data_IF_840941547993
#
_entry.id   IF_840941547993
#
_cell.length_a   1.000
_cell.length_b   1.000
_cell.length_c   1.000
_cell.angle_alpha   90.00
_cell.angle_beta   90.00
_cell.angle_gamma   90.00
#
_symmetry.space_group_name_H-M   'P 1'
#
loop_
_entity.id
_entity.type
_entity.pdbx_description
1 polymer ?
#
# COMPACT_ATOMS: atom_id res chain seq x y z
N UNK A 1 35.03 40.60 -62.91
CA UNK A 1 34.93 41.54 -62.12
C UNK A 1 34.38 41.05 -61.25
N UNK A 2 34.75 41.41 -59.60
CA UNK A 2 34.13 40.65 -58.32
C UNK A 2 33.30 39.28 -58.38
N UNK A 3 34.51 39.12 -56.61
CA UNK A 3 35.11 39.44 -55.89
C UNK A 3 35.46 38.27 -55.32
N UNK A 4 36.84 37.98 -54.36
CA UNK A 4 37.18 37.19 -53.71
C UNK A 4 36.55 37.42 -51.98
N UNK A 5 35.82 36.89 -51.65
CA UNK A 5 35.42 36.82 -50.02
C UNK A 5 35.73 35.76 -49.24
N UNK A 6 36.94 36.03 -48.72
CA UNK A 6 37.35 35.75 -47.23
C UNK A 6 36.29 34.91 -46.88
N UNK A 7 36.79 33.39 -46.58
CA UNK A 7 36.59 32.39 -45.63
C UNK A 7 37.37 32.82 -44.51
N UNK A 8 37.35 33.75 -43.49
CA UNK A 8 38.34 33.66 -42.84
C UNK A 8 36.96 32.71 -41.69
N UNK A 9 37.70 31.60 -41.56
CA UNK A 9 36.97 30.50 -40.33
C UNK A 9 37.40 31.28 -38.82
N UNK A 10 36.28 32.36 -38.56
CA UNK A 10 36.51 32.68 -37.02
C UNK A 10 36.73 31.56 -35.91
N UNK A 11 37.95 31.66 -35.90
CA UNK A 11 38.45 30.99 -33.99
C UNK A 11 38.26 31.79 -33.29
N UNK A 12 37.56 31.93 -32.82
CA UNK A 12 36.83 32.47 -31.25
C UNK A 12 38.05 32.37 -29.95
N UNK A 13 38.59 33.46 -30.32
CA UNK A 13 39.81 33.23 -29.26
C UNK A 13 39.20 33.74 -27.77
N UNK A 14 38.95 32.66 -27.48
CA UNK A 14 38.51 32.59 -25.85
C UNK A 14 39.43 33.24 -24.98
N UNK A 15 39.15 34.29 -24.37
CA UNK A 15 39.77 35.05 -23.43
C UNK A 15 40.51 34.03 -22.54
N UNK A 16 41.71 33.91 -22.05
CA UNK A 16 42.05 33.61 -21.10
C UNK A 16 41.61 33.33 -19.52
N UNK A 17 40.57 34.31 -19.17
CA UNK A 17 39.82 34.05 -17.86
C UNK A 17 38.59 33.50 -18.29
N UNK A 18 37.93 33.22 -19.33
CA UNK A 18 37.10 32.27 -19.95
C UNK A 18 37.34 30.46 -19.76
N UNK A 19 39.11 30.60 -20.04
CA UNK A 19 39.55 29.01 -19.92
C UNK A 19 39.79 28.76 -18.52
N UNK A 20 40.02 29.87 -17.42
CA UNK A 20 40.36 29.67 -16.17
C UNK A 20 39.08 29.39 -16.06
N UNK A 21 38.00 30.05 -15.84
CA UNK A 21 36.95 29.28 -15.21
C UNK A 21 36.22 28.07 -15.60
N UNK A 22 36.55 27.76 -17.11
CA UNK A 22 35.97 26.79 -17.29
C UNK A 22 36.88 25.40 -16.36
N UNK A 23 38.92 25.56 -16.03
CA UNK A 23 39.33 24.73 -15.72
C UNK A 23 39.37 24.84 -14.27
N UNK A 24 38.59 25.80 -13.78
CA UNK A 24 38.06 25.56 -11.98
C UNK A 24 36.50 25.00 -11.67
N UNK A 25 35.68 24.96 -13.44
CA UNK A 25 34.38 24.41 -13.23
C UNK A 25 34.79 22.65 -13.44
N UNK A 26 35.47 22.54 -14.32
CA UNK A 26 36.04 21.16 -14.46
C UNK A 26 36.72 20.53 -13.28
N UNK A 27 37.48 21.54 -12.61
CA UNK A 27 38.28 20.86 -11.50
C UNK A 27 37.63 20.79 -10.27
N UNK A 28 36.32 21.24 -10.22
CA UNK A 28 35.08 20.88 -8.98
C UNK A 28 33.90 19.50 -9.54
N UNK A 29 33.90 19.82 -10.73
CA UNK A 29 33.23 18.52 -11.26
C UNK A 29 33.69 17.38 -10.81
N UNK A 30 35.42 17.15 -10.87
CA UNK A 30 36.33 16.42 -10.95
C UNK A 30 36.19 16.05 -9.51
N UNK A 31 36.43 17.11 -8.56
CA UNK A 31 36.33 16.52 -7.44
C UNK A 31 34.98 16.25 -6.91
N UNK A 32 33.96 16.20 -7.42
CA UNK A 32 32.84 16.13 -6.78
C UNK A 32 32.66 14.15 -7.38
N UNK A 33 32.93 13.97 -8.76
CA UNK A 33 33.34 12.71 -9.12
C UNK A 33 33.68 12.06 -8.99
N UNK A 34 35.24 12.39 -8.15
CA UNK A 34 36.24 11.39 -7.29
C UNK A 34 35.59 11.48 -6.12
N UNK A 35 35.03 12.14 -5.28
CA UNK A 35 34.45 12.13 -3.87
C UNK A 35 33.27 11.08 -3.87
N UNK A 36 32.37 11.17 -5.36
CA UNK A 36 31.57 10.33 -5.24
C UNK A 36 31.88 8.89 -5.37
N UNK A 37 33.06 8.73 -6.40
CA UNK A 37 33.63 7.45 -6.67
C UNK A 37 34.29 6.80 -5.43
N UNK A 38 34.94 7.39 -4.27
CA UNK A 38 35.22 7.32 -3.51
C UNK A 38 34.24 6.74 -2.10
N UNK A 39 33.32 6.97 -2.14
CA UNK A 39 32.41 7.02 -1.38
C UNK A 39 31.44 5.15 -1.91
N UNK A 40 30.89 5.40 -3.47
CA UNK A 40 30.96 3.99 -4.15
C UNK A 40 32.23 2.96 -3.39
N UNK A 41 33.51 3.27 -3.71
CA UNK A 41 34.33 2.63 -3.67
C UNK A 41 34.42 1.80 -1.85
N UNK A 42 34.27 2.59 -0.90
CA UNK A 42 33.90 2.27 0.13
C UNK A 42 32.70 1.68 0.49
N UNK A 43 31.60 2.34 -0.34
CA UNK A 43 30.33 1.05 -0.26
C UNK A 43 30.76 -0.44 -0.46
N UNK A 44 31.49 -0.57 -2.06
CA UNK A 44 31.53 -1.67 -2.61
C UNK A 44 32.75 -2.27 -1.44
N UNK A 45 33.61 -2.00 -0.65
CA UNK A 45 34.33 -2.76 0.40
C UNK A 45 33.92 -3.21 1.59
N UNK A 46 32.74 -2.36 1.97
CA UNK A 46 31.98 -2.83 2.84
C UNK A 46 30.92 -3.94 2.57
N UNK A 47 30.48 -3.89 1.50
CA UNK A 47 29.88 -5.45 1.03
C UNK A 47 30.27 -6.67 0.67
N UNK A 48 31.54 -6.14 0.03
CA UNK A 48 32.35 -7.24 -0.37
C UNK A 48 32.99 -7.98 1.00
N UNK A 49 33.67 -6.94 2.23
CA UNK A 49 33.67 -7.73 3.58
C UNK A 49 32.45 -8.49 4.25
N UNK A 50 30.82 -7.98 3.76
CA UNK A 50 29.94 -8.44 4.34
C UNK A 50 29.81 -9.82 3.60
N UNK A 51 29.76 -10.03 2.21
CA UNK A 51 29.56 -11.28 1.48
C UNK A 51 31.03 -12.24 1.66
N UNK A 52 32.30 -11.45 2.10
CA UNK A 52 33.06 -12.33 2.69
C UNK A 52 32.94 -13.19 3.78
N UNK A 53 32.02 -12.48 4.93
CA UNK A 53 31.79 -12.88 6.38
C UNK A 53 30.55 -13.93 5.75
N UNK A 54 29.76 -13.67 5.40
CA UNK A 54 28.49 -14.75 4.93
C UNK A 54 29.42 -16.30 4.40
N UNK A 55 30.48 -16.16 3.26
CA UNK A 55 30.62 -16.94 2.71
C UNK A 55 31.62 -17.59 4.00
N UNK A 56 32.30 -16.99 4.88
CA UNK A 56 33.29 -17.67 5.64
C UNK A 56 32.24 -18.79 6.19
N UNK A 57 31.23 -17.79 7.30
CA UNK A 57 29.96 -18.75 7.94
C UNK A 57 29.70 -19.78 7.43
N UNK A 58 29.14 -19.57 6.21
CA UNK A 58 28.59 -21.00 5.18
C UNK A 58 29.44 -22.13 5.22
N UNK A 59 30.91 -21.52 5.17
CA UNK A 59 32.00 -22.66 4.85
C UNK A 59 32.01 -23.25 6.11
N UNK A 60 32.26 -22.68 7.49
CA UNK A 60 31.88 -23.37 9.06
C UNK A 60 31.24 -24.01 9.01
N UNK A 61 29.60 -23.45 8.10
CA UNK A 61 28.55 -24.84 8.96
C UNK A 61 28.77 -25.68 7.86
N UNK A 62 28.92 -25.54 6.41
CA UNK A 62 29.11 -27.05 5.65
C UNK A 62 29.87 -28.19 6.28
N UNK A 63 31.16 -27.27 6.95
CA UNK A 63 32.54 -28.46 7.51
C UNK A 63 31.97 -28.80 9.02
N UNK A 64 31.31 -28.06 9.69
CA UNK A 64 30.25 -29.06 10.69
C UNK A 64 29.33 -29.90 10.82
N UNK A 65 28.51 -29.57 9.46
CA UNK A 65 27.81 -30.68 8.81
C UNK A 65 28.55 -32.12 8.16
N UNK A 66 29.57 -31.86 7.58
CA UNK A 66 30.69 -32.85 7.07
C UNK A 66 31.03 -33.79 8.30
N UNK A 67 31.33 -33.07 9.07
CA UNK A 67 31.50 -33.70 10.64
C UNK A 67 30.51 -35.05 10.94
N UNK A 68 29.47 -33.92 10.82
CA UNK A 68 28.19 -34.80 11.53
C UNK A 68 27.66 -35.67 10.66
N UNK A 69 27.89 -35.87 8.90
CA UNK A 69 27.82 -36.90 8.25
C UNK A 69 28.78 -38.15 8.57
N UNK A 70 29.81 -37.94 8.90
CA UNK A 70 30.95 -38.95 9.32
C UNK A 70 29.67 -40.33 10.22
N UNK A 71 29.24 -39.78 11.34
CA UNK A 71 28.70 -40.72 11.89
C UNK A 71 27.11 -40.79 11.23
N UNK A 72 26.70 -42.14 11.29
CA UNK A 72 25.52 -42.17 10.74
C UNK A 72 23.76 -42.09 10.96
N UNK A 73 24.55 -42.16 12.93
CA UNK A 73 23.13 -41.65 14.04
C UNK A 73 22.96 -39.90 13.95
N UNK A 74 24.45 -39.39 13.97
CA UNK A 74 24.42 -37.80 13.85
C UNK A 74 23.97 -37.43 12.56
N UNK A 75 24.23 -37.81 11.59
CA UNK A 75 23.56 -37.77 10.39
C UNK A 75 21.76 -38.06 10.12
N UNK A 76 21.61 -38.91 10.70
CA UNK A 76 20.16 -39.42 10.75
C UNK A 76 19.59 -37.67 12.14
N UNK A 77 19.78 -37.56 12.79
CA UNK A 77 19.64 -36.32 13.49
C UNK A 77 19.78 -34.83 12.90
N UNK A 78 20.81 -34.56 12.47
CA UNK A 78 20.91 -33.79 11.32
C UNK A 78 19.81 -33.35 10.13
N UNK A 79 19.70 -34.71 9.98
CA UNK A 79 18.44 -34.55 8.80
C UNK A 79 17.03 -34.51 9.18
N UNK A 80 16.48 -35.09 10.32
CA UNK A 80 15.40 -34.14 10.95
C UNK A 80 15.72 -32.65 11.60
N UNK A 81 16.92 -32.59 11.95
CA UNK A 81 16.48 -31.01 11.89
C UNK A 81 16.46 -29.93 11.16
N UNK A 82 17.24 -30.39 10.12
CA UNK A 82 16.64 -29.30 8.51
C UNK A 82 15.30 -29.62 7.88
N UNK A 83 15.37 -31.00 8.39
CA UNK A 83 13.73 -31.05 8.01
C UNK A 83 12.54 -30.21 8.40
N UNK A 84 12.93 -29.97 10.14
CA UNK A 84 11.84 -29.21 10.68
C UNK A 84 11.70 -28.07 10.68
N UNK A 85 13.27 -27.38 10.08
CA UNK A 85 13.65 -26.23 9.59
C UNK A 85 13.22 -25.69 8.45
N UNK A 86 13.42 -27.12 7.53
CA UNK A 86 12.43 -26.93 6.29
C UNK A 86 11.16 -26.45 6.42
N UNK A 87 10.23 -27.22 7.40
CA UNK A 87 8.83 -27.03 8.01
C UNK A 87 8.77 -25.90 8.11
N UNK A 88 9.62 -25.32 8.75
CA UNK A 88 9.47 -23.71 9.66
C UNK A 88 9.55 -22.28 8.49
N UNK A 89 10.60 -23.01 7.75
CA UNK A 89 10.62 -21.87 6.32
C UNK A 89 9.87 -22.07 5.53
N UNK A 90 9.18 -23.26 5.34
CA UNK A 90 7.72 -23.08 4.13
C UNK A 90 6.97 -22.27 5.04
N UNK A 91 6.71 -22.39 6.20
CA UNK A 91 5.34 -22.05 6.50
C UNK A 91 5.50 -20.64 6.64
N UNK A 92 6.56 -19.78 7.14
CA UNK A 92 7.30 -18.64 6.87
C UNK A 92 6.91 -18.06 5.51
N UNK A 93 7.54 -18.84 4.48
CA UNK A 93 7.23 -18.13 3.04
C UNK A 93 5.54 -18.07 2.78
N UNK A 94 5.11 -19.29 2.76
CA UNK A 94 3.58 -19.31 2.75
C UNK A 94 2.90 -18.01 3.65
N UNK A 95 3.10 -17.51 4.62
CA UNK A 95 2.81 -16.53 5.31
C UNK A 95 3.23 -15.16 4.71
N UNK A 96 4.47 -15.01 4.13
CA UNK A 96 4.99 -14.03 3.63
C UNK A 96 4.05 -13.66 1.88
N UNK A 97 3.99 -14.43 1.23
CA UNK A 97 3.29 -14.88 0.40
C UNK A 97 2.07 -14.29 0.16
N UNK A 98 1.22 -15.41 1.05
CA UNK A 98 0.04 -14.65 1.26
C UNK A 98 -0.22 -12.85 2.31
N UNK A 99 0.79 -12.62 2.94
CA UNK A 99 0.38 -11.34 3.22
C UNK A 99 0.85 -10.37 1.76
N UNK A 100 1.89 -10.48 1.14
CA UNK A 100 1.82 -9.61 -0.24
C UNK A 100 0.51 -9.43 -1.13
N UNK A 101 -0.22 -10.85 -1.16
CA UNK A 101 -1.79 -10.78 -1.71
C UNK A 101 -2.69 -10.26 -1.29
N UNK A 102 -3.10 -10.46 0.01
CA UNK A 102 -4.05 -9.89 0.77
C UNK A 102 -3.21 -8.08 1.12
N UNK A 103 -2.20 -7.86 1.11
CA UNK A 103 -1.90 -5.83 0.82
C UNK A 103 -2.41 -5.67 -0.45
N UNK A 104 -2.32 -6.15 -1.63
CA UNK A 104 -2.71 -6.33 -2.99
C UNK A 104 -3.70 -6.09 -3.06
N UNK A 105 -4.49 -6.89 -2.32
CA UNK A 105 -6.71 -7.58 -2.86
C UNK A 105 -6.98 -5.88 -1.89
N UNK A 106 -6.20 -5.63 -0.40
CA UNK A 106 -7.29 -4.90 0.35
C UNK A 106 -6.74 -3.23 -0.15
N UNK A 107 -5.40 -3.30 -0.51
CA UNK A 107 -5.21 -1.95 -1.38
C UNK A 107 -6.08 -1.68 -2.32
N UNK A 108 -6.25 -2.55 -3.54
CA UNK A 108 -7.37 -2.77 -4.89
C UNK A 108 -8.93 -1.87 -4.13
N UNK A 109 -8.93 -2.85 -2.88
CA UNK A 109 -10.55 -2.78 -2.77
C UNK A 109 -10.64 -1.52 -2.23
N UNK A 110 -9.99 -1.17 -1.56
CA UNK A 110 -10.06 0.18 -0.78
C UNK A 110 -9.91 1.53 -1.73
N UNK A 111 -9.30 1.49 -2.66
CA UNK A 111 -8.82 2.55 -3.77
C UNK A 111 -10.27 2.19 -4.55
N UNK A 112 -10.91 1.39 -4.71
CA UNK A 112 -11.93 1.35 -5.43
C UNK A 112 -13.22 1.78 -4.85
N UNK A 113 -13.22 1.48 -3.29
CA UNK A 113 -14.67 2.25 -2.48
C UNK A 113 -14.02 3.59 -2.45
N UNK A 114 -12.84 3.81 -2.58
CA UNK A 114 -12.69 5.64 -2.63
C UNK A 114 -13.06 6.47 -3.55
N UNK A 115 -12.63 5.78 -4.79
CA UNK A 115 -13.05 6.29 -6.05
C UNK A 115 -14.50 6.11 -6.20
N UNK A 116 -15.24 5.23 -5.89
CA UNK A 116 -16.88 5.06 -6.33
C UNK A 116 -17.66 6.02 -5.11
N UNK A 117 -16.89 6.19 -3.65
CA UNK A 117 -17.34 7.30 -3.25
C UNK A 117 -17.34 8.69 -3.62
N UNK A 118 -16.31 9.07 -4.27
CA UNK A 118 -15.98 9.95 -5.14
C UNK A 118 -16.80 9.96 -6.23
N UNK A 119 -16.77 9.50 -6.60
CA UNK A 119 -17.69 9.62 -7.74
C UNK A 119 -19.54 9.88 -7.77
N UNK A 120 -19.66 9.14 -7.09
CA UNK A 120 -21.17 9.14 -6.22
C UNK A 120 -21.10 10.88 -5.79
N UNK A 121 -20.26 11.07 -4.72
CA UNK A 121 -20.96 12.59 -4.12
C UNK A 121 -20.15 13.99 -4.87
N UNK A 122 -19.08 13.39 -6.05
CA UNK A 122 -19.30 14.27 -6.94
C UNK A 122 -20.41 14.70 -8.22
N UNK A 123 -20.77 13.56 -8.29
CA UNK A 123 -22.48 13.31 -9.21
C UNK A 123 -23.24 14.35 -8.43
N UNK A 124 -23.47 14.04 -7.04
CA UNK A 124 -24.43 14.36 -6.52
C UNK A 124 -24.39 15.92 -6.11
N UNK A 125 -22.82 16.19 -5.93
CA UNK A 125 -22.27 17.82 -5.86
C UNK A 125 -23.15 18.60 -7.23
N UNK A 126 -22.24 18.04 -8.67
CA UNK A 126 -22.75 18.58 -9.77
C UNK A 126 -24.34 18.83 -9.83
N UNK A 127 -24.66 17.76 -10.03
CA UNK A 127 -26.63 18.02 -9.96
C UNK A 127 -26.82 18.84 -9.34
N UNK A 128 -26.20 19.20 -8.23
CA UNK A 128 -26.88 20.44 -7.06
C UNK A 128 -26.28 21.64 -8.21
N UNK A 129 -24.99 22.08 -8.24
CA UNK A 129 -24.20 23.51 -8.97
C UNK A 129 -25.47 23.51 -10.81
N UNK A 130 -25.43 21.77 -11.40
CA UNK A 130 -26.36 21.74 -12.73
C UNK A 130 -27.72 22.58 -12.22
N UNK A 131 -28.95 22.27 -11.26
CA UNK A 131 -30.00 23.05 -10.76
C UNK A 131 -29.80 24.59 -10.76
N UNK A 132 -28.47 24.96 -9.98
CA UNK A 132 -28.25 26.08 -9.73
C UNK A 132 -28.05 27.10 -10.91
N UNK A 133 -27.29 26.53 -11.60
CA UNK A 133 -27.23 27.02 -13.07
C UNK A 133 -27.72 26.88 -14.24
N UNK A 134 -29.14 26.00 -13.92
CA UNK A 134 -30.31 26.43 -14.58
C UNK A 134 -30.91 27.24 -13.96
N UNK A 135 -31.05 27.39 -12.98
CA UNK A 135 -32.24 28.67 -12.34
C UNK A 135 -31.61 30.23 -12.44
N UNK A 136 -29.86 30.27 -12.46
CA UNK A 136 -29.71 31.20 -13.14
C UNK A 136 -30.19 31.53 -14.21
N UNK A 137 -29.78 30.65 -15.09
CA UNK A 137 -29.90 30.76 -16.73
C UNK A 137 -31.65 31.15 -16.49
N UNK A 138 -32.15 30.64 -15.96
CA UNK A 138 -34.09 31.19 -16.21
C UNK A 138 -33.90 32.64 -15.76
N UNK A 139 -32.89 33.13 -14.29
CA UNK A 139 -33.30 34.44 -14.45
C UNK A 139 -32.72 35.43 -15.23
N UNK A 140 -31.82 35.46 -15.41
CA UNK A 140 -30.89 35.81 -16.60
C UNK A 140 -31.43 36.19 -18.49
N UNK A 141 -32.31 35.25 -18.41
CA UNK A 141 -33.07 34.91 -19.36
C UNK A 141 -34.12 36.19 -19.50
N UNK A 142 -35.00 36.13 -18.23
CA UNK A 142 -36.18 36.74 -17.57
C UNK A 142 -35.54 38.09 -17.71
N UNK A 143 -34.70 38.56 -16.95
CA UNK A 143 -34.20 40.05 -16.95
C UNK A 143 -33.74 40.21 -17.87
N UNK A 144 -33.02 40.23 -18.96
CA UNK A 144 -32.77 40.40 -20.45
C UNK A 144 -34.03 40.28 -21.51
N UNK A 145 -34.99 39.91 -21.45
CA UNK A 145 -36.52 40.06 -22.00
C UNK A 145 -36.98 41.44 -21.55
N UNK A 146 -36.98 41.00 -19.90
CA UNK A 146 -37.53 42.04 -19.15
C UNK A 146 -36.68 44.08 -20.02
N UNK A 147 -35.70 43.65 -19.81
CA UNK A 147 -34.56 44.75 -20.39
C UNK A 147 -34.65 45.36 -21.77
N UNK A 148 -34.79 44.14 -22.59
CA UNK A 148 -35.34 44.48 -23.57
C UNK A 148 -36.92 45.08 -24.14
N UNK A 149 -37.59 44.73 -22.93
CA UNK A 149 -38.88 45.18 -23.77
C UNK A 149 -39.44 46.78 -23.47
N UNK A 150 -38.81 46.95 -22.29
CA UNK A 150 -38.31 48.38 -21.77
C UNK A 150 -37.84 48.99 -22.74
N UNK A 151 -36.52 48.61 -23.42
CA UNK A 151 -35.97 49.18 -24.19
C UNK A 151 -36.60 49.57 -25.65
N UNK A 152 -37.31 48.64 -25.51
CA UNK A 152 -38.55 49.01 -27.13
C UNK A 152 -39.27 49.69 -26.80
N UNK A 153 -40.25 49.71 -25.54
CA UNK A 153 -41.16 50.74 -24.84
C UNK A 153 -40.50 52.41 -24.91
N UNK A 154 -39.33 52.20 -24.79
CA UNK A 154 -38.53 53.79 -24.58
C UNK A 154 -38.48 53.84 -26.23
N UNK A 155 -37.80 53.25 -27.17
CA UNK A 155 -37.43 53.25 -28.10
C UNK A 155 -38.92 54.45 -29.14
N UNK A 156 -40.56 53.49 -28.50
CA UNK A 156 -41.46 53.74 -29.48
C UNK A 156 -41.79 55.10 -28.64
N UNK A 157 -41.16 55.44 -27.51
CA UNK A 157 -41.82 56.83 -27.07
C UNK A 157 -41.14 58.03 -27.36
N UNK A 158 -40.82 58.31 -28.55
CA UNK A 158 -40.02 60.06 -29.29
C UNK A 158 -41.18 60.30 -29.46
N UNK A 159 -40.67 61.79 -28.48
CA UNK A 159 -41.54 63.16 -29.10
C UNK A 159 -41.30 63.37 -27.63
N UNK A 160 -42.20 65.32 -28.18
CA UNK A 160 -42.00 66.39 -27.23
C UNK A 160 -42.90 66.23 -25.59
N UNK A 161 -43.81 65.76 -26.04
CA UNK A 161 -44.95 65.58 -25.29
C UNK A 161 -45.20 64.00 -24.34
N UNK A 162 -43.90 63.23 -24.70
CA UNK A 162 -43.10 62.25 -23.96
C UNK A 162 -42.34 62.55 -22.73
N UNK A 163 -42.12 63.81 -22.47
CA UNK A 163 -40.44 63.74 -21.82
C UNK A 163 -40.26 63.28 -20.23
N UNK A 164 -41.14 63.50 -19.24
CA UNK A 164 -41.57 63.11 -18.47
C UNK A 164 -42.11 61.34 -18.36
N UNK A 165 -42.48 60.86 -19.13
CA UNK A 165 -43.15 59.70 -19.59
C UNK A 165 -41.24 58.61 -19.86
N UNK A 166 -40.41 59.20 -21.08
CA UNK A 166 -39.48 58.51 -21.18
C UNK A 166 -38.41 58.49 -20.10
N UNK A 167 -38.75 59.91 -19.27
CA UNK A 167 -37.73 59.85 -18.07
C UNK A 167 -37.88 58.70 -16.63
N UNK A 168 -39.45 58.64 -17.35
CA UNK A 168 -39.41 57.32 -15.91
C UNK A 168 -39.00 56.03 -16.65
N UNK A 169 -39.30 55.55 -17.59
CA UNK A 169 -38.85 54.44 -18.45
C UNK A 169 -37.23 54.25 -18.63
N UNK A 170 -36.54 55.53 -18.56
CA UNK A 170 -34.76 55.41 -18.72
C UNK A 170 -34.52 54.86 -17.38
N UNK A 171 -35.16 55.07 -16.25
CA UNK A 171 -34.90 55.09 -14.87
C UNK A 171 -35.12 53.27 -14.93
N UNK A 172 -36.52 52.60 -15.13
CA UNK A 172 -36.80 51.49 -15.10
C UNK A 172 -35.89 50.93 -15.88
N UNK A 173 -35.30 51.35 -17.11
CA UNK A 173 -34.05 50.33 -17.95
C UNK A 173 -32.66 50.71 -17.15
N UNK A 174 -32.53 51.66 -15.90
CA UNK A 174 -31.30 51.19 -15.18
C UNK A 174 -31.49 50.58 -14.38
N UNK A 175 -32.38 50.09 -13.99
CA UNK A 175 -32.43 49.53 -12.76
C UNK A 175 -32.77 48.23 -13.60
N UNK A 176 -33.45 47.69 -14.73
CA UNK A 176 -33.25 46.34 -15.17
C UNK A 176 -32.51 46.11 -15.53
N UNK A 177 -31.03 47.02 -15.72
CA UNK A 177 -30.05 46.58 -16.75
C UNK A 177 -29.03 46.29 -15.31
N UNK A 178 -28.84 47.28 -14.30
CA UNK A 178 -28.79 46.23 -12.71
C UNK A 178 -29.07 44.69 -12.40
N UNK A 179 -30.30 44.53 -12.40
CA UNK A 179 -30.81 42.93 -12.37
C UNK A 179 -30.26 42.49 -13.58
N UNK A 180 -30.42 42.25 -14.92
CA UNK A 180 -29.80 41.85 -15.88
C UNK A 180 -28.20 41.39 -15.67
N UNK A 181 -27.60 42.98 -15.00
CA UNK A 181 -25.59 42.39 -14.62
C UNK A 181 -25.53 41.38 -13.79
N UNK A 182 -26.28 41.67 -12.66
CA UNK A 182 -26.26 40.94 -11.52
C UNK A 182 -26.87 39.21 -11.82
N UNK A 183 -27.88 39.19 -12.62
CA UNK A 183 -27.64 37.49 -12.80
C UNK A 183 -26.87 37.15 -13.92
N UNK A 184 -26.41 37.82 -14.85
CA UNK A 184 -25.07 37.54 -15.84
C UNK A 184 -24.11 37.59 -14.85
N UNK A 185 -23.79 37.70 -13.99
CA UNK A 185 -22.49 37.90 -12.81
C UNK A 185 -23.16 35.95 -11.60
N UNK A 186 -23.97 35.91 -11.59
CA UNK A 186 -24.75 34.98 -10.55
C UNK A 186 -24.12 33.50 -11.75
N UNK A 187 -24.76 33.67 -13.31
CA UNK A 187 -24.79 32.43 -14.11
C UNK A 187 -23.53 32.48 -14.07
N UNK A 188 -22.17 33.33 -14.58
CA UNK A 188 -21.08 32.93 -14.31
C UNK A 188 -20.12 32.68 -13.25
N UNK A 189 -20.54 32.70 -12.14
CA UNK A 189 -19.53 32.32 -10.99
C UNK A 189 -20.79 30.67 -10.74
N UNK A 190 -21.43 30.13 -11.37
CA UNK A 190 -22.47 29.18 -11.31
C UNK A 190 -21.51 28.17 -12.27
N UNK A 191 -21.40 28.88 -13.51
CA UNK A 191 -20.49 27.77 -14.83
C UNK A 191 -18.91 27.60 -13.96
N UNK A 192 -18.18 28.50 -13.36
CA UNK A 192 -17.05 28.79 -12.81
C UNK A 192 -17.02 27.53 -11.94
N UNK A 193 -17.90 27.52 -11.13
CA UNK A 193 -17.98 26.44 -9.94
C UNK A 193 -18.17 24.76 -10.74
N UNK A 194 -18.84 24.99 -11.55
CA UNK A 194 -19.08 23.35 -12.47
C UNK A 194 -17.75 23.38 -12.88
N UNK A 195 -17.07 24.07 -13.64
CA UNK A 195 -15.41 23.87 -14.24
C UNK A 195 -15.02 23.37 -13.22
N UNK A 196 -15.02 24.37 -12.21
CA UNK A 196 -13.95 23.63 -10.89
C UNK A 196 -13.91 22.54 -10.14
N UNK A 197 -15.42 22.21 -10.65
CA UNK A 197 -15.21 20.61 -9.30
C UNK A 197 -15.71 19.54 -10.52
N UNK A 198 -15.52 19.81 -11.96
CA UNK A 198 -15.25 19.07 -12.96
C UNK A 198 -13.73 18.69 -13.32
N UNK A 199 -13.16 19.97 -12.81
CA UNK A 199 -11.38 19.65 -12.97
C UNK A 199 -10.96 19.14 -11.78
N UNK A 200 -11.82 18.65 -10.42
CA UNK A 200 -11.07 18.31 -9.31
C UNK A 200 -10.50 16.94 -9.89
N UNK A 201 -9.35 16.27 -9.56
CA UNK A 201 -8.41 15.49 -9.44
C UNK A 201 -9.21 14.20 -8.90
N UNK A 202 -9.59 13.33 -9.47
CA UNK A 202 -9.18 11.58 -7.91
C UNK A 202 -8.79 11.79 -7.04
N UNK A 203 -9.32 11.42 -5.73
CA UNK A 203 -8.25 11.51 -4.60
C UNK A 203 -7.18 10.37 -5.28
N UNK A 204 -5.73 10.51 -4.29
CA UNK A 204 -5.18 9.98 -4.60
C UNK A 204 -4.99 8.87 -3.03
N UNK A 205 -4.69 7.98 -3.35
CA UNK A 205 -5.01 6.56 -2.83
C UNK A 205 -3.58 6.75 -1.92
N UNK A 206 -3.60 7.29 -0.44
CA UNK A 206 -1.82 6.93 0.09
C UNK A 206 -1.65 5.77 0.61
N UNK A 207 -2.54 5.47 1.87
CA UNK A 207 -2.05 4.36 2.62
C UNK A 207 -3.29 3.71 3.20
N UNK A 208 -3.31 2.36 3.32
CA UNK A 208 -4.32 1.59 3.79
C UNK A 208 -5.02 2.57 5.26
N UNK A 209 -6.23 1.93 5.27
CA UNK A 209 -7.20 2.20 6.24
C UNK A 209 -6.52 1.25 7.82
N UNK A 210 -6.46 1.92 8.73
CA UNK A 210 -6.27 1.30 9.92
C UNK A 210 -6.89 -0.22 9.91
N UNK A 211 -8.53 -0.09 9.63
CA UNK A 211 -9.36 -1.04 9.69
C UNK A 211 -8.69 -2.59 8.78
N UNK A 212 -8.68 -1.83 7.64
CA UNK A 212 -7.43 -2.72 6.70
C UNK A 212 -6.75 -3.65 6.83
N UNK A 213 -5.54 -2.67 7.87
CA UNK A 213 -4.39 -3.27 7.99
C UNK A 213 -4.49 -4.44 9.27
N UNK A 214 -5.96 -4.11 10.23
CA UNK A 214 -6.37 -5.12 10.97
C UNK A 214 -6.96 -6.07 10.93
N UNK A 215 -7.78 -6.16 9.43
CA UNK A 215 -8.54 -7.17 8.71
C UNK A 215 -6.98 -8.15 7.93
N UNK A 216 -6.51 -7.83 7.44
CA UNK A 216 -4.67 -8.51 7.05
C UNK A 216 -3.55 -9.22 8.16
N UNK A 217 -3.97 -8.33 9.17
CA UNK A 217 -2.94 -8.78 10.44
C UNK A 217 -3.84 -10.14 11.11
N UNK A 218 -5.17 -10.07 11.04
CA UNK A 218 -5.95 -11.01 11.73
C UNK A 218 -6.06 -12.13 10.85
N UNK A 219 -6.27 -12.19 9.76
CA UNK A 219 -6.12 -13.08 8.86
C UNK A 219 -4.88 -13.81 8.76
N UNK A 220 -4.03 -12.73 9.02
CA UNK A 220 -2.04 -13.28 8.84
C UNK A 220 -2.21 -14.55 10.01
N UNK A 221 -2.82 -14.19 11.01
CA UNK A 221 -2.83 -14.71 12.58
C UNK A 221 -3.76 -15.65 12.26
N UNK A 222 -4.73 -16.17 11.42
CA UNK A 222 -5.67 -16.88 11.43
C UNK A 222 -5.09 -18.18 10.59
N UNK A 223 -4.13 -17.82 9.89
CA UNK A 223 -3.43 -18.72 8.96
C UNK A 223 -2.18 -19.15 9.53
N UNK A 224 -1.63 -18.94 10.64
CA UNK A 224 -0.66 -19.03 11.38
C UNK A 224 -1.21 -20.41 12.47
N UNK A 225 -2.29 -19.97 12.58
CA UNK A 225 -3.31 -20.54 13.91
C UNK A 225 -3.37 -21.89 13.16
N UNK A 226 -3.91 -22.18 11.82
CA UNK A 226 -4.28 -22.84 10.89
C UNK A 226 -3.05 -23.90 10.67
N UNK A 227 -1.88 -23.26 10.51
CA UNK A 227 -0.61 -24.00 9.75
C UNK A 227 0.46 -24.76 11.14
N UNK A 228 -0.05 -24.29 12.50
CA UNK A 228 0.36 -24.38 13.79
C UNK A 228 -0.77 -25.76 14.01
N UNK A 229 -1.77 -25.94 14.06
CA UNK A 229 -2.61 -26.92 13.94
C UNK A 229 -2.77 -27.96 12.84
N UNK A 230 -2.08 -27.76 11.96
CA UNK A 230 -2.24 -28.67 10.84
C UNK A 230 -0.71 -29.42 11.27
N UNK A 231 0.68 -28.73 11.64
CA UNK A 231 1.40 -29.44 12.05
C UNK A 231 1.84 -29.33 13.87
N UNK A 232 1.13 -29.38 14.62
CA UNK A 232 0.79 -29.95 16.05
C UNK A 232 0.65 -31.64 15.59
N UNK A 233 0.57 -32.33 14.76
CA UNK A 233 0.60 -34.02 14.83
C UNK A 233 2.30 -34.21 15.15
N UNK A 234 2.23 -34.79 16.13
CA UNK A 234 3.39 -35.47 16.29
C UNK A 234 3.99 -34.56 16.91
N UNK A 235 3.70 -33.56 17.01
CA UNK A 235 4.66 -32.24 17.74
C UNK A 235 5.42 -31.36 16.90
N UNK A 236 5.43 -31.61 15.56
CA UNK A 236 6.09 -31.27 14.15
C UNK A 236 6.48 -29.25 14.65
N UNK A 237 5.33 -29.04 14.41
CA UNK A 237 5.14 -27.60 14.94
C UNK A 237 5.94 -26.95 16.09
N UNK A 238 6.62 -27.67 17.42
CA UNK A 238 6.99 -27.44 18.23
C UNK A 238 8.63 -27.70 18.32
N UNK A 239 8.84 -28.57 17.38
CA UNK A 239 9.74 -29.49 16.97
C UNK A 239 10.46 -27.98 15.81
N UNK A 240 9.84 -27.87 14.84
CA UNK A 240 9.68 -27.13 14.15
C UNK A 240 10.88 -25.81 14.70
N UNK A 241 9.75 -25.09 15.28
CA UNK A 241 10.15 -23.76 16.45
C UNK A 241 11.42 -24.00 17.09
N UNK A 242 11.65 -25.05 17.71
CA UNK A 242 12.85 -25.41 18.57
C UNK A 242 14.09 -25.30 17.37
N UNK A 243 13.85 -26.06 16.51
CA UNK A 243 15.04 -25.81 15.22
C UNK A 243 15.08 -24.68 14.56
N UNK A 244 14.35 -23.58 14.35
CA UNK A 244 14.39 -22.75 14.09
C UNK A 244 15.49 -21.54 15.07
N UNK A 245 15.40 -21.98 16.48
CA UNK A 245 16.12 -21.09 17.58
C UNK A 245 17.30 -21.51 17.31
N UNK A 246 17.55 -23.25 18.08
CA UNK A 246 18.68 -23.62 17.45
C UNK A 246 19.64 -24.16 16.39
N UNK A 247 21.09 -24.35 17.03
CA UNK A 247 21.92 -24.66 16.15
C UNK A 247 21.97 -26.74 15.91
N UNK A 248 22.22 -27.18 15.00
CA UNK A 248 22.22 -28.46 14.54
C UNK A 248 23.07 -29.29 15.50
N UNK A 249 24.05 -28.77 15.94
CA UNK A 249 24.91 -29.67 17.08
C UNK A 249 24.35 -29.30 18.17
N UNK A 250 23.46 -28.84 18.66
CA UNK A 250 22.44 -28.75 20.18
C UNK A 250 21.49 -29.92 20.37
N UNK A 251 20.77 -30.30 19.39
CA UNK A 251 19.70 -31.07 19.08
C UNK A 251 19.91 -32.54 18.99
N UNK A 252 18.99 -33.14 19.73
CA UNK A 252 19.37 -34.55 19.50
C UNK A 252 17.92 -35.02 20.01
N UNK A 253 17.35 -35.56 18.25
CA UNK A 253 15.86 -36.28 18.25
C UNK A 253 15.78 -37.61 18.55
N UNK A 254 16.89 -38.45 19.11
CA UNK A 254 17.32 -39.86 19.64
C UNK A 254 17.76 -40.46 18.65
N UNK A 255 17.23 -42.23 18.77
CA UNK A 255 18.26 -42.85 17.98
C UNK A 255 17.75 -42.99 16.46
N UNK A 256 18.37 -44.13 15.48
CA UNK A 256 18.24 -43.74 14.36
C UNK A 256 16.57 -44.66 13.80
N UNK A 257 16.11 -45.34 15.11
CA UNK A 257 14.85 -45.67 14.62
C UNK A 257 13.62 -44.54 14.99
N UNK A 258 13.76 -43.70 16.03
CA UNK A 258 13.15 -42.83 16.26
C UNK A 258 13.39 -41.62 15.15
N UNK A 259 14.40 -41.27 14.91
CA UNK A 259 14.26 -40.24 13.66
C UNK A 259 14.43 -40.90 12.19
N UNK A 260 14.08 -42.38 11.86
CA UNK A 260 13.04 -42.39 10.68
C UNK A 260 11.99 -42.67 11.31
N UNK A 261 11.16 -42.56 12.47
CA UNK A 261 9.91 -42.64 12.13
C UNK A 261 9.90 -40.86 12.24
N UNK A 262 9.87 -40.33 12.96
CA UNK A 262 9.80 -39.01 12.91
C UNK A 262 10.71 -38.75 11.56
N UNK A 263 11.10 -39.22 10.30
CA UNK A 263 11.15 -38.37 8.86
C UNK A 263 9.85 -38.85 8.39
N UNK A 264 8.94 -39.92 8.36
CA UNK A 264 7.56 -40.77 7.73
C UNK A 264 6.84 -38.78 8.45
N UNK A 265 6.63 -39.13 9.51
CA UNK A 265 5.49 -37.97 10.07
C UNK A 265 5.55 -36.90 9.87
N UNK A 266 6.94 -36.23 9.38
CA UNK A 266 7.19 -35.09 9.01
C UNK A 266 6.72 -34.88 7.70
N UNK A 267 7.39 -36.12 6.65
CA UNK A 267 6.98 -35.90 5.20
C UNK A 267 5.23 -36.17 5.19
N UNK A 268 4.52 -37.14 6.10
CA UNK A 268 3.27 -37.02 6.11
C UNK A 268 2.32 -35.78 6.07
N UNK A 269 2.73 -34.95 6.72
CA UNK A 269 2.15 -33.69 7.62
C UNK A 269 2.78 -33.05 6.19
N UNK A 270 3.61 -32.46 5.58
CA UNK A 270 3.98 -32.01 4.38
C UNK A 270 3.05 -31.89 3.67
N UNK A 271 3.34 -33.53 2.95
CA UNK A 271 2.40 -33.84 1.65
C UNK A 271 0.65 -34.21 2.14
N UNK A 272 0.33 -33.75 3.56
CA UNK A 272 -0.96 -34.02 3.60
C UNK A 272 -1.33 -32.15 3.96
N UNK A 273 -0.90 -31.23 3.53
CA UNK A 273 -0.95 -29.84 3.62
C UNK A 273 -2.19 -29.60 2.49
N UNK A 274 -2.82 -28.99 3.52
CA UNK A 274 -4.47 -28.82 2.52
C UNK A 274 -4.21 -27.79 1.08
N UNK A 275 -4.58 -27.97 0.14
CA UNK A 275 -5.01 -27.01 -1.26
C UNK A 275 -5.37 -25.70 -0.81
N UNK A 276 -4.36 -24.81 -1.13
CA UNK A 276 -4.50 -23.24 -0.89
C UNK A 276 -6.25 -22.50 -0.70
N UNK A 277 -6.83 -23.17 -1.13
CA UNK A 277 -8.68 -22.87 -1.50
C UNK A 277 -8.86 -23.20 -0.09
N UNK A 278 -8.88 -24.85 0.19
CA UNK A 278 -9.47 -25.20 1.24
C UNK A 278 -8.63 -24.45 2.78
N UNK A 279 -7.31 -24.39 2.61
CA UNK A 279 -6.52 -24.04 3.93
C UNK A 279 -7.17 -22.34 4.18
N UNK A 280 -7.57 -21.13 2.92
CA UNK A 280 -7.83 -20.12 3.24
C UNK A 280 -9.18 -19.89 3.64
N UNK A 281 -10.21 -21.26 3.70
CA UNK A 281 -11.72 -20.72 3.45
C UNK A 281 -11.77 -21.28 5.46
N UNK A 282 -10.87 -22.14 5.78
CA UNK A 282 -10.89 -22.38 7.34
C UNK A 282 -10.28 -21.15 7.66
N UNK A 283 -9.49 -20.59 7.58
CA UNK A 283 -8.66 -19.05 7.92
C UNK A 283 -9.58 -18.49 7.89
N UNK A 284 -10.87 -17.90 6.72
CA UNK A 284 -11.94 -17.04 6.82
C UNK A 284 -12.34 -17.14 8.36
N UNK A 285 -13.06 -18.51 8.12
CA UNK A 285 -14.05 -18.63 9.40
C UNK A 285 -13.47 -18.43 10.28
N UNK A 286 -11.87 -18.28 10.86
CA UNK A 286 -11.34 -18.25 12.07
C UNK A 286 -11.48 -17.03 12.66
N UNK A 287 -10.79 -15.99 10.79
CA UNK A 287 -11.08 -14.67 11.28
C UNK A 287 -12.29 -13.91 11.96
N UNK A 288 -13.40 -14.65 12.37
CA UNK A 288 -14.79 -14.18 12.45
C UNK A 288 -14.58 -14.71 14.06
N UNK A 289 -14.27 -15.38 14.62
CA UNK A 289 -13.60 -15.77 15.87
C UNK A 289 -12.60 -14.88 16.15
N UNK A 290 -11.51 -14.49 15.78
CA UNK A 290 -10.90 -13.68 16.24
C UNK A 290 -11.36 -12.27 16.01
N UNK A 291 -11.84 -11.93 15.35
CA UNK A 291 -12.55 -10.49 15.73
C UNK A 291 -12.91 -10.10 16.87
N UNK A 292 -13.86 -11.26 17.13
CA UNK A 292 -14.67 -10.69 18.79
C UNK A 292 -13.39 -11.34 19.94
N UNK A 293 -12.16 -11.80 19.55
CA UNK A 293 -11.34 -11.94 20.66
C UNK A 293 -10.39 -11.00 20.65
N UNK A 294 -10.03 -9.93 19.88
CA UNK A 294 -8.91 -9.23 19.35
C UNK A 294 -9.02 -7.62 20.39
N UNK A 295 -8.07 -7.99 21.75
CA UNK A 295 -8.03 -6.59 22.28
C UNK A 295 -6.54 -5.91 21.54
N UNK A 296 -6.89 -4.39 21.46
CA UNK A 296 -5.85 -3.30 20.23
C UNK A 296 -5.76 -2.45 22.00
N UNK A 297 -4.53 -2.06 22.16
CA UNK A 297 -3.75 -1.17 22.86
C UNK A 297 -3.91 0.11 22.89
N UNK A 298 -4.21 0.72 21.49
CA UNK A 298 -5.16 1.86 21.18
C UNK A 298 -5.91 1.84 19.95
N UNK A 299 -6.71 2.94 19.83
CA UNK A 299 -7.25 3.07 18.59
C UNK A 299 -6.53 2.86 17.07
N UNK A 300 -5.45 3.21 17.36
CA UNK A 300 -4.60 3.60 16.03
C UNK A 300 -3.59 2.14 15.80
N UNK A 301 -3.14 1.26 17.25
CA UNK A 301 -2.88 -0.29 16.69
C UNK A 301 -3.54 -0.90 15.86
N UNK A 302 -2.64 -1.43 15.00
CA UNK A 302 -3.36 -2.27 14.34
C UNK A 302 -2.82 -3.81 14.48
N UNK A 303 -1.90 -4.01 15.07
CA UNK A 303 -1.21 -5.40 15.91
C UNK A 303 -2.25 -5.63 17.16
N UNK A 304 -3.28 -6.74 17.24
CA UNK A 304 -3.98 -6.84 18.38
C UNK A 304 -2.84 -7.18 19.79
N UNK A 305 -3.01 -7.09 20.72
CA UNK A 305 -2.07 -7.45 22.05
C UNK A 305 -2.33 -9.24 22.07
N UNK A 306 -1.04 -9.96 22.12
CA UNK A 306 -1.02 -11.14 21.89
C UNK A 306 -1.72 -12.15 22.86
N UNK A 307 -2.18 -11.58 24.06
CA UNK A 307 -2.80 -12.27 25.33
C UNK A 307 -4.25 -11.99 24.67
N UNK A 308 -5.04 -11.40 23.46
CA UNK A 308 -5.94 -11.81 22.97
C UNK A 308 -6.14 -13.28 22.62
N UNK A 309 -5.30 -14.58 22.12
CA UNK A 309 -5.25 -15.38 21.30
C UNK A 309 -4.11 -16.26 22.00
N UNK A 310 -4.50 -16.25 23.73
CA UNK A 310 -3.97 -17.87 24.59
C UNK A 310 -4.07 -19.23 24.16
N UNK A 311 -5.83 -19.37 23.52
CA UNK A 311 -5.78 -20.33 23.19
C UNK A 311 -6.39 -20.32 21.52
N UNK A 312 -5.94 -21.69 20.86
CA UNK A 312 -6.18 -21.74 19.69
C UNK A 312 -7.65 -22.90 19.69
N UNK A 313 -9.09 -22.88 19.15
CA UNK A 313 -10.27 -23.74 19.02
C UNK A 313 -9.51 -24.95 18.14
N UNK A 314 -9.95 -26.00 18.06
CA UNK A 314 -9.38 -26.15 16.71
C UNK A 314 -10.50 -26.58 15.43
N UNK A 315 -11.70 -26.01 15.86
CA UNK A 315 -13.04 -26.66 14.74
C UNK A 315 -13.63 -24.90 15.37
N UNK A 316 -13.44 -24.13 14.10
CA UNK A 316 -14.57 -23.08 14.37
C UNK A 316 -15.07 -22.94 13.23
N UNK A 317 -16.24 -22.77 13.21
CA UNK A 317 -17.46 -22.83 12.04
C UNK A 317 -17.54 -21.75 11.16
N UNK A 318 -18.45 -21.36 10.17
CA UNK A 318 -18.69 -20.35 9.15
C UNK A 318 -18.85 -19.06 9.95
N UNK A 319 -20.17 -19.46 10.79
CA UNK A 319 -19.92 -18.06 11.88
C UNK A 319 -19.00 -17.85 13.05
N UNK A 320 -17.89 -18.22 13.35
CA UNK A 320 -16.80 -17.74 14.23
C UNK A 320 -17.39 -18.41 15.26
N UNK A 321 -18.27 -19.37 15.32
CA UNK A 321 -18.48 -20.09 16.61
C UNK A 321 -17.91 -21.61 16.70
N UNK A 322 -17.24 -21.25 17.98
CA UNK A 322 -16.15 -22.91 18.56
C UNK A 322 -17.13 -24.08 18.50
N UNK A 323 -16.88 -25.08 18.12
CA UNK A 323 -17.40 -26.47 18.14
C UNK A 323 -16.56 -27.70 19.43
N UNK A 324 -17.42 -27.76 20.69
CA UNK A 324 -16.79 -28.65 21.14
C UNK A 324 -16.02 -27.54 22.40
N UNK A 325 -15.21 -28.29 23.35
CA UNK A 325 -14.30 -27.57 24.70
C UNK A 325 -13.30 -28.16 24.18
N UNK A 326 -12.45 -28.59 22.93
CA UNK A 326 -11.28 -28.70 22.39
C UNK A 326 -10.18 -27.33 22.13
N UNK A 327 -9.67 -26.88 22.48
CA UNK A 327 -8.55 -25.95 22.49
C UNK A 327 -7.15 -26.34 22.44
N UNK A 328 -5.98 -25.75 21.74
CA UNK A 328 -4.78 -26.16 22.36
C UNK A 328 -4.47 -24.63 23.14
N UNK A 329 -3.62 -24.84 24.11
CA UNK A 329 -3.08 -24.04 25.02
C UNK A 329 -1.62 -23.16 24.57
N UNK A 330 -1.98 -22.46 23.14
CA UNK A 330 -0.50 -22.30 22.90
C UNK A 330 -0.66 -20.94 22.26
N UNK A 331 -0.31 -19.95 21.92
CA UNK A 331 -0.07 -18.46 21.56
C UNK A 331 1.00 -18.17 20.20
N UNK A 332 0.27 -18.36 19.33
CA UNK A 332 1.14 -18.02 17.88
C UNK A 332 1.99 -16.98 18.07
N UNK A 333 1.20 -15.77 18.38
CA UNK A 333 1.89 -14.36 18.73
C UNK A 333 3.15 -14.53 19.81
N UNK A 334 2.57 -14.64 20.70
CA UNK A 334 3.50 -14.25 21.88
C UNK A 334 4.31 -15.37 21.41
N UNK A 335 4.66 -16.45 21.25
CA UNK A 335 5.44 -17.67 21.15
C UNK A 335 6.33 -17.25 19.33
N UNK A 336 6.08 -16.38 18.86
CA UNK A 336 6.59 -16.29 17.45
C UNK A 336 6.69 -17.34 16.54
N UNK A 337 5.86 -17.74 16.44
CA UNK A 337 5.44 -19.15 15.36
C UNK A 337 5.63 -18.51 14.66
N UNK A 338 6.51 -18.86 13.51
CA UNK A 338 6.49 -18.90 11.86
C UNK A 338 7.28 -17.13 11.30
N UNK A 339 7.58 -16.55 12.83
CA UNK A 339 7.81 -15.27 12.45
C UNK A 339 6.99 -14.10 12.22
N UNK A 340 6.08 -14.77 12.10
CA UNK A 340 4.79 -14.01 12.14
C UNK A 340 4.90 -12.40 12.64
N UNK A 341 5.55 -12.39 13.40
CA UNK A 341 4.94 -10.89 13.98
C UNK A 341 6.07 -10.10 12.78
N UNK A 342 7.26 -10.61 12.12
CA UNK A 342 7.84 -10.16 10.84
C UNK A 342 7.25 -9.23 10.11
N UNK A 343 6.54 -10.03 9.64
CA UNK A 343 4.51 -10.11 8.63
C UNK A 343 3.75 -9.15 8.77
N UNK A 344 3.74 -9.00 10.01
CA UNK A 344 2.33 -7.91 10.74
C UNK A 344 2.30 -6.71 9.73
N UNK A 345 1.24 -5.77 9.32
CA UNK A 345 1.35 -4.86 9.11
C UNK A 345 1.34 -3.30 10.51
N UNK A 346 1.94 -2.65 10.68
CA UNK A 346 1.56 -1.30 11.81
C UNK A 346 0.99 -0.68 11.28
#
# INVERSE_FOLDING_TARGET
MVGIALLRREQKVESEDERLLKLFQNRIELKKEFAKLRLEGQRLEEQLQQQENVMLRSQQQLEELEGMLVDPLRAANASIFYQLRGVWNHCQRKLTRLAEELLTHQRNHEMKLALDQFKVSNKDILAVIEQHEQQACRQEHAAGKELELLKRQYMQSRGIWNYFKSKVIAKQIESADEVHREAMRILKQCREKKRDKASEPSPVFEELSIEGRRIINLMLIAIAQELYLHFSKHDVSSLAREASVREVSDVNYGDANVCRDMNIHIDDCVRSLPSGKNFVARARNRIVYLQRCAGYRQETDTIPVAGSFAEIPLVVNDGGDVQGQRSVNINVLADEYWEVYSILLT
#
